data_IF_760746120160
#
_entry.id   IF_760746120160
#
_cell.length_a   1.000
_cell.length_b   1.000
_cell.length_c   1.000
_cell.angle_alpha   90.00
_cell.angle_beta   90.00
_cell.angle_gamma   90.00
#
_symmetry.space_group_name_H-M   'P 1'
#
loop_
_entity.id
_entity.type
_entity.pdbx_description
1 polymer ?
#
# COMPACT_ATOMS: atom_id res chain seq x y z
N UNK A 1 -49.53 30.76 2.37
CA UNK A 1 -48.27 30.26 1.77
C UNK A 1 -47.10 30.11 2.00
N UNK A 2 -46.75 29.68 2.73
CA UNK A 2 -45.44 28.93 2.90
C UNK A 2 -44.24 28.39 1.69
N UNK A 3 -43.13 29.43 1.64
CA UNK A 3 -42.15 29.53 0.44
C UNK A 3 -40.84 28.36 0.81
N UNK A 4 -40.33 27.54 0.60
CA UNK A 4 -39.12 26.48 1.28
C UNK A 4 -38.29 27.58 0.40
N UNK A 5 -36.66 28.08 1.23
CA UNK A 5 -35.70 28.06 0.94
C UNK A 5 -34.98 26.95 1.50
N UNK A 6 -34.54 26.01 0.40
CA UNK A 6 -33.71 24.45 1.04
C UNK A 6 -32.02 25.10 0.14
N UNK A 7 -31.02 24.91 0.96
CA UNK A 7 -29.71 24.66 0.43
C UNK A 7 -29.48 24.97 -0.82
N UNK A 8 -28.70 25.58 -1.17
CA UNK A 8 -27.33 25.62 -2.33
C UNK A 8 -26.70 25.96 -1.42
N UNK A 9 -25.86 26.00 -0.68
CA UNK A 9 -24.65 25.77 -0.55
C UNK A 9 -23.54 24.53 -0.97
N UNK A 10 -24.07 24.29 -1.75
CA UNK A 10 -23.04 23.19 -2.30
C UNK A 10 -22.92 23.21 -4.21
N UNK A 11 -21.27 23.39 -3.96
CA UNK A 11 -20.93 22.88 -5.57
C UNK A 11 -20.11 24.52 -6.23
N UNK A 12 -19.91 25.30 -5.83
CA UNK A 12 -19.47 26.71 -6.52
C UNK A 12 -18.28 27.25 -5.59
N UNK A 13 -17.19 26.81 -5.55
CA UNK A 13 -15.77 27.27 -5.66
C UNK A 13 -14.73 25.83 -6.29
N UNK A 14 -14.32 25.58 -7.59
CA UNK A 14 -13.69 25.21 -8.18
C UNK A 14 -13.06 25.61 -9.66
N UNK A 15 -12.79 27.16 -9.74
CA UNK A 15 -12.19 27.16 -10.91
C UNK A 15 -11.03 28.00 -10.23
N UNK A 16 -10.04 27.75 -11.03
CA UNK A 16 -9.23 28.55 -11.40
C UNK A 16 -8.39 28.97 -9.93
N UNK A 17 -7.20 28.48 -9.64
CA UNK A 17 -6.13 29.27 -9.58
C UNK A 17 -4.61 28.20 -9.61
N UNK A 18 -4.30 28.59 -10.91
CA UNK A 18 -3.00 28.52 -11.29
C UNK A 18 -2.01 29.09 -10.54
N UNK A 19 -1.54 29.13 -9.80
CA UNK A 19 0.46 30.81 -9.07
C UNK A 19 0.81 29.54 -8.44
N UNK A 20 2.20 29.02 -9.52
CA UNK A 20 3.45 28.97 -8.84
C UNK A 20 3.82 27.94 -8.33
N UNK A 21 4.37 26.75 -8.39
CA UNK A 21 4.64 25.32 -7.74
C UNK A 21 3.19 24.81 -7.34
N UNK A 22 2.84 23.79 -7.37
CA UNK A 22 2.98 22.77 -8.65
C UNK A 22 2.05 21.17 -8.57
N UNK A 23 1.25 21.03 -7.68
CA UNK A 23 0.24 20.37 -7.27
C UNK A 23 -0.76 20.36 -6.75
N UNK A 24 -1.78 19.46 -6.92
CA UNK A 24 -2.99 19.79 -5.96
C UNK A 24 -3.13 20.11 -4.14
N UNK A 25 -1.89 19.72 -4.02
CA UNK A 25 -1.47 19.93 -2.12
C UNK A 25 -1.18 21.60 -1.77
N UNK A 26 -0.96 22.29 -2.93
CA UNK A 26 -0.44 23.82 -2.91
C UNK A 26 -1.31 24.59 -2.40
N UNK A 27 -2.89 23.92 -2.57
CA UNK A 27 -4.17 24.59 -2.07
C UNK A 27 -4.21 24.97 -0.42
N UNK A 28 -3.27 24.46 -0.05
CA UNK A 28 -3.07 25.57 0.90
C UNK A 28 -2.66 26.72 1.32
N UNK A 29 -2.24 27.15 0.64
CA UNK A 29 -1.97 28.40 0.20
C UNK A 29 -2.78 29.50 0.25
N UNK A 30 -3.97 28.77 -0.76
CA UNK A 30 -5.33 29.21 -0.94
C UNK A 30 -6.07 29.43 0.25
N UNK A 31 -6.00 28.33 1.56
CA UNK A 31 -6.56 28.05 2.15
C UNK A 31 -6.04 29.35 3.59
N UNK A 32 -4.87 29.18 3.63
CA UNK A 32 -4.28 30.18 4.58
C UNK A 32 -4.75 31.60 4.12
N UNK A 33 -4.33 31.57 2.94
CA UNK A 33 -4.38 33.04 2.66
C UNK A 33 -6.28 33.25 3.07
N UNK A 34 -7.59 32.73 3.01
CA UNK A 34 -8.65 32.58 3.32
C UNK A 34 -8.84 32.88 4.73
N UNK A 35 -7.93 32.43 5.56
CA UNK A 35 -8.32 32.28 7.00
C UNK A 35 -8.12 33.77 7.56
N UNK A 36 -9.17 34.71 7.69
CA UNK A 36 -9.06 35.52 8.63
C UNK A 36 -8.68 35.45 10.22
N UNK A 37 -8.94 34.57 10.89
CA UNK A 37 -8.38 34.73 12.44
C UNK A 37 -7.32 34.45 12.21
N UNK A 38 -6.66 33.38 11.60
CA UNK A 38 -5.30 32.68 11.32
C UNK A 38 -4.23 34.00 11.15
N UNK A 39 -4.62 34.67 10.14
CA UNK A 39 -4.14 36.20 9.79
C UNK A 39 -4.23 37.40 11.12
N UNK A 40 -5.07 37.10 11.76
CA UNK A 40 -4.45 38.06 12.76
C UNK A 40 -4.01 37.84 14.40
N UNK A 41 -3.89 36.30 14.33
CA UNK A 41 -3.20 35.96 15.78
C UNK A 41 -1.75 35.34 15.45
N UNK A 42 -1.54 35.12 13.76
CA UNK A 42 -0.08 34.36 13.78
C UNK A 42 0.74 35.93 13.11
N UNK A 43 1.83 36.05 13.80
CA UNK A 43 2.47 36.66 13.27
C UNK A 43 3.05 36.30 11.12
N UNK A 44 3.08 37.54 10.51
CA UNK A 44 3.38 37.16 8.69
C UNK A 44 4.36 36.56 8.46
N UNK A 45 5.67 36.22 9.09
CA UNK A 45 6.84 35.83 8.74
C UNK A 45 6.19 34.49 9.65
N UNK A 46 5.95 34.55 10.28
CA UNK A 46 5.68 32.66 11.31
C UNK A 46 4.94 32.15 10.15
N UNK A 47 3.78 32.71 9.60
CA UNK A 47 2.74 32.40 8.24
C UNK A 47 3.43 32.29 7.26
N UNK A 48 4.69 32.64 6.65
CA UNK A 48 5.65 32.71 5.10
C UNK A 48 6.44 31.20 5.71
N UNK A 49 7.14 31.14 7.22
CA UNK A 49 7.68 30.21 7.21
C UNK A 49 6.86 28.91 7.80
N UNK A 50 6.09 28.98 7.84
CA UNK A 50 4.86 27.05 8.12
C UNK A 50 4.45 27.15 6.63
N UNK A 51 4.04 28.58 5.97
CA UNK A 51 4.17 27.58 4.03
C UNK A 51 5.47 27.01 3.45
N UNK A 52 6.37 27.86 3.50
CA UNK A 52 7.65 27.50 3.02
C UNK A 52 7.76 25.73 3.31
N UNK A 53 7.77 25.55 4.83
CA UNK A 53 7.83 24.47 5.37
C UNK A 53 6.72 23.36 4.68
N UNK A 54 5.12 23.92 4.21
CA UNK A 54 5.02 23.38 3.72
C UNK A 54 4.61 23.03 2.78
N UNK A 55 5.42 23.49 1.62
CA UNK A 55 6.04 23.18 0.28
C UNK A 55 7.28 22.44 0.06
N UNK A 56 7.99 22.92 1.02
CA UNK A 56 8.82 21.11 1.08
C UNK A 56 8.23 20.01 1.47
N UNK A 57 7.44 20.20 2.31
CA UNK A 57 7.01 18.69 2.41
C UNK A 57 6.10 18.18 1.84
N UNK A 58 5.42 19.20 0.81
CA UNK A 58 4.56 18.52 -0.20
C UNK A 58 5.61 18.52 -1.33
N UNK A 59 6.35 19.11 -1.45
CA UNK A 59 7.50 18.48 -2.63
C UNK A 59 8.04 16.94 -2.31
N UNK A 60 8.77 16.72 -1.13
CA UNK A 60 9.11 15.16 -0.92
C UNK A 60 7.93 14.52 -1.19
N UNK A 61 6.79 14.89 -0.43
CA UNK A 61 5.76 13.95 -0.51
C UNK A 61 5.19 13.73 -2.18
N UNK A 62 5.85 14.50 -3.25
CA UNK A 62 5.26 14.42 -4.29
C UNK A 62 6.76 13.73 -4.95
N UNK A 63 7.81 14.03 -4.54
CA UNK A 63 8.59 12.98 -5.06
C UNK A 63 8.84 11.35 -4.57
N UNK A 64 8.34 11.02 -3.36
CA UNK A 64 8.14 9.84 -2.83
C UNK A 64 6.68 9.21 -3.16
N UNK A 65 6.04 9.52 -4.06
CA UNK A 65 4.90 9.56 -4.89
C UNK A 65 5.49 9.01 -6.08
N UNK A 66 5.66 9.82 -6.85
CA UNK A 66 6.77 9.51 -8.34
C UNK A 66 7.98 8.12 -8.00
N UNK A 67 9.11 8.41 -7.13
CA UNK A 67 9.84 7.82 -7.23
C UNK A 67 9.42 6.22 -6.73
N UNK A 68 8.81 5.97 -5.94
CA UNK A 68 7.87 4.85 -5.63
C UNK A 68 7.02 4.14 -6.72
N UNK A 69 6.25 4.82 -7.93
CA UNK A 69 5.41 4.67 -8.18
C UNK A 69 4.15 4.07 -8.16
N UNK A 70 4.13 5.00 -6.85
CA UNK A 70 2.84 4.44 -6.02
C UNK A 70 1.20 4.90 -6.42
N UNK A 71 1.31 5.80 -7.33
CA UNK A 71 0.03 6.42 -8.10
C UNK A 71 -0.36 5.60 -9.70
N UNK A 72 0.97 4.90 -10.11
CA UNK A 72 0.96 4.24 -11.46
C UNK A 72 -0.45 3.49 -11.88
N UNK A 73 -1.42 3.48 -10.78
CA UNK A 73 -2.71 2.18 -10.64
C UNK A 73 -3.89 3.21 -10.71
N UNK A 74 -3.22 4.90 -11.15
CA UNK A 74 -4.37 6.17 -10.79
C UNK A 74 -4.96 5.79 -8.82
N UNK A 75 -4.78 5.28 -8.48
CA UNK A 75 -4.88 5.51 -7.16
C UNK A 75 -4.18 5.22 -5.68
N UNK A 76 -4.04 6.39 -5.25
CA UNK A 76 -3.14 5.90 -4.21
C UNK A 76 -4.27 5.08 -2.45
N UNK A 77 -3.35 3.78 -2.20
CA UNK A 77 -4.13 3.36 -1.64
C UNK A 77 -3.37 3.43 0.05
N UNK A 78 -4.22 2.77 1.01
CA UNK A 78 -3.63 2.03 2.16
C UNK A 78 -2.11 1.81 2.47
N UNK A 79 -1.48 0.83 1.90
CA UNK A 79 -0.28 0.53 1.02
C UNK A 79 0.75 0.80 0.62
N UNK A 80 0.22 2.06 -0.63
CA UNK A 80 0.68 3.60 -1.05
C UNK A 80 1.29 4.34 0.20
N UNK A 81 0.12 4.62 1.29
CA UNK A 81 0.78 5.60 2.66
C UNK A 81 2.16 5.09 2.91
N UNK A 82 1.93 3.27 3.15
CA UNK A 82 2.86 2.76 4.05
C UNK A 82 4.59 3.26 3.37
N UNK A 83 4.48 3.07 1.96
CA UNK A 83 5.23 2.69 0.83
C UNK A 83 6.19 4.39 0.97
N UNK A 84 4.70 5.29 0.94
CA UNK A 84 5.30 6.89 0.65
C UNK A 84 5.96 7.22 2.31
N UNK A 85 5.28 6.37 3.41
CA UNK A 85 6.05 6.82 4.34
C UNK A 85 7.38 5.74 4.75
N UNK A 86 7.86 5.09 4.53
CA UNK A 86 9.08 4.21 4.44
C UNK A 86 9.97 5.36 3.36
N UNK A 87 9.45 5.35 2.20
CA UNK A 87 10.51 6.55 1.72
C UNK A 87 10.43 7.77 2.70
N UNK A 88 10.15 8.58 2.80
CA UNK A 88 10.30 9.59 3.69
C UNK A 88 11.17 9.60 5.05
N UNK A 89 10.75 8.29 5.55
CA UNK A 89 11.84 8.10 6.92
C UNK A 89 12.91 6.95 6.27
N UNK A 90 13.21 7.12 5.20
CA UNK A 90 14.43 6.39 4.69
C UNK A 90 15.10 7.52 4.17
N UNK A 91 14.53 8.59 3.20
CA UNK A 91 15.85 9.66 2.59
C UNK A 91 15.57 11.19 3.28
N UNK A 92 14.50 11.41 3.70
CA UNK A 92 14.35 12.55 4.39
C UNK A 92 14.04 12.82 5.62
N UNK A 93 14.70 11.80 6.79
CA UNK A 93 13.65 11.51 8.32
C UNK A 93 14.21 12.87 9.00
N UNK A 94 15.40 13.31 8.52
CA UNK A 94 15.60 14.39 9.61
C UNK A 94 15.34 15.90 9.25
N UNK A 95 14.93 15.70 8.32
CA UNK A 95 14.38 16.99 7.32
C UNK A 95 13.27 17.18 7.51
N UNK A 96 12.33 16.35 7.60
CA UNK A 96 10.75 15.93 7.29
C UNK A 96 10.69 16.64 9.00
N UNK A 97 11.44 16.56 9.91
CA UNK A 97 11.08 16.88 11.03
C UNK A 97 11.42 18.35 11.47
N UNK A 98 12.16 18.56 11.14
CA UNK A 98 12.30 20.02 11.27
C UNK A 98 11.23 21.13 10.51
N UNK A 99 11.13 20.21 8.87
CA UNK A 99 9.79 21.55 7.99
C UNK A 99 8.70 20.92 9.30
N UNK A 100 8.11 19.56 9.79
CA UNK A 100 6.93 19.73 10.46
C UNK A 100 6.98 20.56 11.53
N UNK A 101 8.27 20.80 12.04
CA UNK A 101 8.06 21.72 13.55
C UNK A 101 7.55 21.21 14.86
N UNK A 102 7.99 21.33 16.15
CA UNK A 102 7.56 21.17 17.47
C UNK A 102 6.59 22.08 17.52
N UNK A 103 5.65 21.70 18.11
CA UNK A 103 4.99 22.96 19.41
C UNK A 103 4.95 22.30 21.21
N UNK A 104 6.26 21.81 21.37
CA UNK A 104 6.59 21.65 22.94
C UNK A 104 7.01 23.26 23.38
N UNK A 105 7.35 22.97 24.48
CA UNK A 105 8.17 23.53 25.24
C UNK A 105 7.63 25.41 25.12
N UNK A 106 6.51 25.51 25.01
CA UNK A 106 5.85 27.14 23.55
C UNK A 106 6.51 27.53 22.45
N UNK A 107 7.77 26.83 22.04
CA UNK A 107 8.26 27.21 20.81
C UNK A 107 7.86 26.51 19.71
N UNK A 108 6.84 27.03 18.64
CA UNK A 108 6.15 26.91 17.83
C UNK A 108 7.39 26.64 16.34
N UNK A 109 7.54 25.84 15.91
CA UNK A 109 8.50 25.84 15.04
C UNK A 109 8.44 25.13 13.46
N UNK A 110 8.55 25.32 11.66
CA UNK A 110 8.07 24.47 11.29
C UNK A 110 6.88 24.72 10.41
N UNK A 111 5.79 23.61 10.23
CA UNK A 111 4.42 23.89 9.61
C UNK A 111 3.63 24.08 11.09
N UNK A 112 3.73 23.85 12.12
CA UNK A 112 3.57 23.98 13.80
C UNK A 112 3.07 25.60 13.72
N UNK A 113 3.60 26.53 13.68
CA UNK A 113 3.47 27.62 13.24
C UNK A 113 1.87 28.36 12.97
N UNK A 114 1.29 27.90 12.55
CA UNK A 114 -0.05 28.14 12.30
C UNK A 114 -1.02 27.23 12.56
N UNK A 115 -0.36 26.03 12.96
CA UNK A 115 -1.61 24.89 13.53
C UNK A 115 -2.44 25.73 14.84
N UNK A 116 -3.20 24.68 15.07
CA UNK A 116 -4.17 25.04 16.46
C UNK A 116 -4.95 26.91 16.67
N UNK A 117 -4.00 27.87 15.43
CA UNK A 117 -4.28 29.10 15.79
C UNK A 117 -5.38 29.85 14.99
N UNK A 118 -6.44 29.28 15.04
CA UNK A 118 -7.49 29.71 15.30
C UNK A 118 -8.35 29.58 13.51
N UNK A 119 -7.49 28.80 12.59
CA UNK A 119 -8.03 28.21 11.12
C UNK A 119 -9.76 27.61 11.41
N UNK A 120 -10.52 27.65 10.71
CA UNK A 120 -11.68 27.30 10.37
C UNK A 120 -12.33 26.48 9.06
N UNK A 121 -11.44 27.18 8.30
CA UNK A 121 -11.84 26.32 6.79
C UNK A 121 -11.87 25.11 6.50
N UNK A 122 -13.03 24.22 6.60
CA UNK A 122 -12.99 22.76 6.35
C UNK A 122 -12.76 22.32 5.07
N UNK A 123 -12.18 21.02 4.31
CA UNK A 123 -11.98 20.62 3.28
C UNK A 123 -12.23 19.06 3.97
N UNK A 124 -13.06 18.05 2.89
CA UNK A 124 -13.34 17.02 3.50
C UNK A 124 -14.50 16.79 4.52
N UNK A 125 -14.91 17.61 5.55
CA UNK A 125 -15.73 17.76 6.15
C UNK A 125 -15.34 18.25 7.64
N UNK A 126 -13.15 18.62 7.45
CA UNK A 126 -12.39 18.59 8.47
C UNK A 126 -11.75 19.84 8.26
N UNK A 127 -11.31 20.10 9.53
CA UNK A 127 -10.50 21.54 10.04
C UNK A 127 -9.09 21.28 8.61
N UNK A 128 -9.19 22.17 8.05
CA UNK A 128 -7.74 21.92 6.84
C UNK A 128 -6.41 21.69 7.23
N UNK A 129 -6.20 23.03 7.80
CA UNK A 129 -4.68 22.79 8.85
C UNK A 129 -4.43 21.86 10.05
N UNK A 130 -5.59 21.74 10.93
CA UNK A 130 -5.67 21.33 11.89
C UNK A 130 -5.73 19.68 12.24
N UNK A 131 -6.25 18.97 10.87
CA UNK A 131 -6.81 17.71 10.75
C UNK A 131 -6.46 17.21 9.26
N UNK A 132 -6.30 18.05 8.19
CA UNK A 132 -6.16 17.06 6.99
C UNK A 132 -4.62 17.62 6.65
N UNK A 133 -4.21 18.80 6.46
CA UNK A 133 -2.53 18.69 6.60
C UNK A 133 -1.84 18.45 7.61
N UNK A 134 -2.43 18.61 8.91
CA UNK A 134 -1.37 18.41 9.36
C UNK A 134 -1.45 16.92 9.39
N UNK A 135 -2.86 15.72 9.70
CA UNK A 135 -3.13 14.61 9.27
C UNK A 135 -2.04 14.01 8.15
N UNK A 136 -1.87 14.85 6.99
CA UNK A 136 -1.26 14.54 6.08
C UNK A 136 0.91 14.41 6.38
N UNK A 137 0.97 15.36 7.15
CA UNK A 137 2.17 15.70 7.64
C UNK A 137 2.69 14.74 8.91
N UNK A 138 2.10 13.90 9.36
CA UNK A 138 2.06 13.01 9.96
C UNK A 138 2.93 11.94 9.36
N UNK A 139 2.99 11.62 8.13
CA UNK A 139 3.93 10.87 7.28
C UNK A 139 5.38 11.35 7.56
N UNK A 140 6.46 10.36 7.53
CA UNK A 140 7.55 10.74 7.86
C UNK A 140 7.37 10.30 9.41
N UNK A 141 6.48 9.87 10.29
CA UNK A 141 6.58 9.32 11.36
C UNK A 141 6.39 7.75 11.67
N UNK A 142 6.17 7.44 12.54
CA UNK A 142 6.12 5.77 12.62
C UNK A 142 4.83 5.61 12.53
N UNK A 143 4.30 4.42 12.50
CA UNK A 143 2.85 3.80 11.81
C UNK A 143 2.82 2.53 12.71
N UNK A 144 1.73 2.91 13.54
CA UNK A 144 1.43 2.07 14.52
C UNK A 144 -0.09 1.37 14.48
N UNK A 145 -0.28 0.42 14.40
CA UNK A 145 -0.98 -0.62 13.54
C UNK A 145 -2.08 -0.14 12.08
N UNK A 146 -2.96 0.82 12.31
CA UNK A 146 -3.23 1.61 10.79
C UNK A 146 -3.22 3.47 11.25
N UNK A 147 -2.46 3.62 12.07
CA UNK A 147 -2.46 5.42 12.08
C UNK A 147 -0.82 5.57 12.20
N UNK A 148 -0.65 6.92 11.50
CA UNK A 148 0.36 7.58 12.19
C UNK A 148 0.40 7.65 13.51
N UNK A 149 1.72 8.00 13.61
CA UNK A 149 2.05 8.80 15.35
C UNK A 149 2.62 10.09 14.90
N UNK A 150 2.17 11.02 15.97
CA UNK A 150 2.67 12.21 16.22
C UNK A 150 4.57 11.91 16.74
N UNK A 151 4.98 13.21 16.21
CA UNK A 151 6.67 13.45 17.32
C UNK A 151 6.70 12.49 19.03
N UNK A 152 5.78 12.38 19.35
CA UNK A 152 5.59 11.83 21.11
C UNK A 152 5.14 10.47 20.75
N UNK A 153 4.85 9.88 19.49
CA UNK A 153 4.63 8.29 19.57
C UNK A 153 2.90 8.11 19.84
N UNK A 154 2.06 9.24 19.98
CA UNK A 154 0.90 9.48 20.13
C UNK A 154 0.17 9.27 18.94
N UNK A 155 -1.03 8.29 18.89
CA UNK A 155 -2.00 8.60 17.71
C UNK A 155 -2.43 9.35 16.96
N UNK A 156 -1.97 9.47 15.82
CA UNK A 156 -2.53 10.39 15.23
C UNK A 156 -3.13 9.94 13.49
N UNK A 157 -2.98 10.38 12.47
CA UNK A 157 -4.12 9.96 11.88
C UNK A 157 -4.37 8.74 10.88
N UNK A 158 -5.47 8.04 10.72
CA UNK A 158 -5.41 6.47 10.32
C UNK A 158 -5.00 6.85 8.46
N UNK A 159 -4.23 5.89 8.51
CA UNK A 159 -3.71 5.27 6.98
C UNK A 159 -4.89 5.50 5.83
N UNK A 160 -5.93 5.42 5.74
CA UNK A 160 -7.45 5.20 5.25
C UNK A 160 -7.42 7.11 5.12
N UNK A 161 -7.60 7.94 5.65
CA UNK A 161 -7.59 9.06 6.00
C UNK A 161 -6.74 9.49 5.07
N UNK A 162 -5.86 9.36 5.25
CA UNK A 162 -4.39 9.92 4.66
C UNK A 162 -4.65 9.79 2.94
N UNK A 163 -4.70 8.24 2.68
CA UNK A 163 -4.89 7.91 1.26
C UNK A 163 -6.27 8.31 0.86
N UNK A 164 -7.67 8.81 1.16
CA UNK A 164 -8.42 9.59 0.68
C UNK A 164 -8.14 10.86 0.47
N UNK A 165 -7.75 11.59 1.50
CA UNK A 165 -7.09 12.64 1.28
C UNK A 165 -6.30 13.45 -0.07
N UNK A 166 -4.77 12.56 0.10
CA UNK A 166 -3.69 12.24 -1.25
C UNK A 166 -4.80 12.01 -2.26
N UNK A 167 -5.31 11.21 -2.73
CA UNK A 167 -6.14 10.76 -3.69
C UNK A 167 -7.52 12.26 -4.17
N UNK A 168 -7.59 12.89 -3.34
CA UNK A 168 -8.74 14.02 -3.61
C UNK A 168 -7.71 15.07 -3.90
N UNK A 169 -7.01 15.85 -3.40
CA UNK A 169 -5.82 16.88 -3.05
C UNK A 169 -5.12 16.82 -5.03
N UNK A 170 -5.10 15.84 -4.90
CA UNK A 170 -3.83 14.88 -6.25
C UNK A 170 -4.90 14.58 -7.25
N UNK A 171 -6.30 14.66 -7.27
CA UNK A 171 -6.99 14.14 -8.17
C UNK A 171 -6.77 14.32 -9.50
N UNK A 172 -6.27 15.60 -9.79
CA UNK A 172 -5.92 16.29 -11.06
C UNK A 172 -4.68 16.03 -11.47
N UNK A 173 -3.60 15.63 -10.37
CA UNK A 173 -2.35 15.65 -10.93
C UNK A 173 -2.79 14.14 -11.54
N UNK A 174 -3.20 12.91 -10.35
CA UNK A 174 -3.13 12.22 -11.32
C UNK A 174 -3.58 11.52 -12.70
N UNK A 175 -4.91 12.30 -12.96
CA UNK A 175 -5.50 11.91 -14.14
C UNK A 175 -4.71 12.79 -15.20
N UNK A 176 -4.11 13.43 -15.01
CA UNK A 176 -2.73 14.42 -15.99
C UNK A 176 -1.94 13.69 -16.63
N UNK A 177 -1.67 12.61 -15.29
CA UNK A 177 -0.20 11.45 -15.37
C UNK A 177 1.13 12.04 -14.89
N UNK A 178 1.04 13.40 -14.60
CA UNK A 178 1.52 14.12 -13.40
C UNK A 178 2.81 13.08 -12.59
N UNK A 179 1.85 12.26 -11.72
CA UNK A 179 2.79 11.40 -10.97
C UNK A 179 3.12 9.95 -11.38
N UNK A 180 2.96 9.49 -12.78
CA UNK A 180 3.39 8.17 -13.40
C UNK A 180 4.76 8.20 -13.67
N UNK A 181 5.27 7.40 -13.07
CA UNK A 181 6.59 7.07 -13.18
C UNK A 181 6.89 5.63 -14.16
N UNK A 182 7.14 5.72 -15.19
CA UNK A 182 7.66 5.03 -16.24
C UNK A 182 8.76 3.34 -16.09
N UNK A 183 9.38 4.00 -15.14
CA UNK A 183 10.60 3.53 -14.84
C UNK A 183 10.20 1.91 -13.79
N UNK A 184 9.09 2.02 -13.10
CA UNK A 184 7.91 1.45 -12.27
C UNK A 184 7.09 0.75 -13.02
N UNK A 185 7.27 -0.66 -13.47
CA UNK A 185 6.42 -1.68 -13.77
C UNK A 185 5.60 -2.18 -13.15
N UNK A 186 4.25 -2.72 -12.83
CA UNK A 186 3.65 -3.36 -12.28
C UNK A 186 3.29 -4.79 -12.62
N UNK A 187 3.21 -5.80 -10.99
CA UNK A 187 3.38 -7.10 -11.39
C UNK A 187 2.25 -7.32 -12.21
N UNK A 188 2.55 -8.26 -13.10
CA UNK A 188 0.99 -9.07 -13.89
C UNK A 188 1.26 -10.38 -13.75
N UNK A 189 -0.10 -11.16 -13.55
CA UNK A 189 0.69 -12.74 -13.90
C UNK A 189 0.50 -13.07 -15.25
N UNK A 190 1.41 -13.72 -15.68
CA UNK A 190 2.18 -14.75 -17.19
C UNK A 190 1.83 -15.82 -17.71
N UNK A 191 1.29 -16.17 -16.96
CA UNK A 191 0.41 -17.89 -17.08
C UNK A 191 -0.40 -18.16 -17.93
N UNK A 192 -1.18 -17.13 -17.88
CA UNK A 192 -2.68 -17.63 -18.54
C UNK A 192 -3.45 -18.71 -17.88
N UNK A 193 -3.66 -18.51 -16.72
CA UNK A 193 -4.22 -19.56 -15.70
C UNK A 193 -4.71 -19.09 -14.69
N UNK A 194 -5.53 -19.64 -14.03
CA UNK A 194 -5.95 -18.91 -12.61
C UNK A 194 -5.39 -18.83 -11.65
N UNK A 195 -4.08 -19.55 -11.23
CA UNK A 195 -3.47 -19.60 -10.75
C UNK A 195 -2.30 -17.51 -10.78
N UNK A 196 -2.51 -17.00 -11.84
CA UNK A 196 -2.39 -15.60 -12.00
C UNK A 196 -3.51 -14.94 -11.30
N UNK A 197 -4.72 -15.24 -10.48
CA UNK A 197 -5.38 -14.59 -9.62
C UNK A 197 -4.91 -13.88 -7.98
N UNK A 198 -3.30 -15.07 -7.74
CA UNK A 198 -3.15 -14.43 -6.77
C UNK A 198 -2.41 -12.97 -6.85
N UNK A 199 -2.25 -12.51 -8.02
CA UNK A 199 -1.34 -11.23 -8.19
C UNK A 199 -2.54 -10.02 -8.10
N UNK A 200 -3.32 -10.41 -8.58
CA UNK A 200 -4.94 -9.66 -8.07
C UNK A 200 -4.89 -9.63 -7.23
N UNK A 201 -5.03 -10.73 -6.24
CA UNK A 201 -5.35 -10.93 -4.64
C UNK A 201 -4.68 -9.90 -3.89
N UNK A 202 -3.13 -10.34 -4.21
CA UNK A 202 -1.70 -9.37 -3.20
C UNK A 202 -2.62 -7.99 -3.59
N UNK A 203 -2.17 -7.22 -5.05
CA UNK A 203 -3.19 -5.52 -5.02
C UNK A 203 -4.13 -5.21 -4.17
N UNK A 204 -5.62 -5.86 -4.46
CA UNK A 204 -6.75 -5.93 -4.04
C UNK A 204 -7.35 -6.06 -2.99
N UNK A 205 -6.58 -6.90 -2.07
CA UNK A 205 -6.78 -7.90 -0.55
C UNK A 205 -6.83 -6.32 0.00
N UNK A 206 -8.56 -5.93 0.50
CA UNK A 206 -8.25 -4.97 1.84
C UNK A 206 -7.90 -5.41 2.93
N UNK A 207 -7.17 -6.59 3.05
CA UNK A 207 -6.59 -7.00 4.64
C UNK A 207 -4.97 -6.45 4.29
N UNK A 208 -4.26 -7.06 3.34
CA UNK A 208 -2.59 -6.92 2.70
C UNK A 208 -2.72 -5.17 3.09
N UNK A 209 -3.61 -4.62 2.12
CA UNK A 209 -3.37 -2.95 1.86
C UNK A 209 -3.57 -2.12 3.30
N UNK A 210 -3.93 -3.07 4.20
CA UNK A 210 -3.64 -2.08 5.49
C UNK A 210 -2.51 -2.70 6.71
N UNK A 211 -1.97 -3.59 6.34
CA UNK A 211 -0.72 -4.19 7.13
C UNK A 211 0.75 -3.98 5.87
N UNK A 212 0.60 -4.24 4.24
CA UNK A 212 2.08 -4.48 4.10
C UNK A 212 1.98 -2.87 3.30
N UNK A 213 3.54 -2.56 2.73
CA UNK A 213 3.27 -1.32 1.73
C UNK A 213 3.60 -1.92 0.30
N UNK A 214 3.50 -1.26 -0.79
CA UNK A 214 3.17 -1.28 -1.88
C UNK A 214 4.54 -1.90 -2.35
N UNK A 215 5.85 -1.84 -1.68
CA UNK A 215 6.59 -2.22 -2.72
C UNK A 215 6.94 -4.24 -2.15
N UNK A 216 6.55 -4.11 -0.90
CA UNK A 216 6.23 -5.72 0.00
C UNK A 216 5.17 -6.37 -1.33
N UNK A 217 4.03 -5.90 -1.61
CA UNK A 217 3.27 -6.44 -2.06
C UNK A 217 3.84 -6.28 -3.80
N UNK A 218 4.27 -5.51 -4.39
CA UNK A 218 5.11 -6.16 -5.62
C UNK A 218 6.40 -7.24 -5.32
N UNK A 219 6.83 -6.89 -4.42
CA UNK A 219 8.03 -8.29 -4.16
C UNK A 219 6.83 -9.62 -4.13
N UNK A 220 6.08 -9.78 -3.40
CA UNK A 220 5.58 -10.65 -2.98
C UNK A 220 4.45 -11.25 -4.21
N UNK A 221 4.23 -10.32 -5.21
CA UNK A 221 3.36 -10.72 -6.35
C UNK A 221 4.44 -11.23 -7.27
N UNK A 222 5.63 -10.65 -7.67
CA UNK A 222 6.68 -10.98 -8.42
C UNK A 222 7.04 -12.59 -7.84
N UNK A 223 7.09 -12.63 -6.92
CA UNK A 223 7.66 -14.08 -6.47
C UNK A 223 6.32 -15.26 -6.70
N UNK A 224 5.44 -14.71 -6.51
CA UNK A 224 4.13 -15.49 -6.84
C UNK A 224 3.94 -15.97 -8.49
N UNK A 225 4.41 -14.64 -9.15
CA UNK A 225 4.46 -15.05 -10.31
C UNK A 225 5.51 -15.72 -11.06
N UNK A 226 6.48 -15.84 -10.28
CA UNK A 226 7.60 -16.83 -10.82
C UNK A 226 7.49 -18.04 -10.42
N UNK A 227 6.72 -17.99 -8.85
CA UNK A 227 6.51 -19.92 -8.69
C UNK A 227 5.32 -20.02 -9.63
N UNK A 228 4.36 -19.66 -10.25
CA UNK A 228 3.48 -19.72 -10.60
C UNK A 228 3.74 -20.82 -12.14
N UNK A 229 4.53 -19.91 -12.93
CA UNK A 229 5.52 -20.11 -14.35
C UNK A 229 6.17 -21.31 -13.52
N UNK A 230 7.16 -21.64 -12.76
CA UNK A 230 7.75 -23.14 -12.26
C UNK A 230 6.76 -24.15 -12.57
N UNK A 231 5.46 -23.88 -11.38
CA UNK A 231 4.49 -24.62 -11.49
C UNK A 231 3.67 -25.36 -13.12
N UNK A 232 3.40 -24.23 -13.70
CA UNK A 232 3.01 -24.53 -14.92
C UNK A 232 4.42 -25.24 -15.69
N UNK A 233 5.49 -25.45 -15.76
CA UNK A 233 6.21 -26.19 -16.00
C UNK A 233 6.24 -27.21 -15.68
N UNK A 234 6.58 -27.30 -14.24
CA UNK A 234 6.40 -29.20 -13.85
C UNK A 234 5.26 -29.49 -14.37
N UNK A 235 4.07 -28.75 -14.60
CA UNK A 235 2.88 -30.03 -15.23
C UNK A 235 2.76 -30.21 -16.24
N UNK A 236 3.10 -29.45 -16.92
CA UNK A 236 3.64 -29.83 -18.53
C UNK A 236 4.85 -30.63 -18.65
N UNK A 237 5.50 -30.67 -17.72
CA UNK A 237 6.64 -31.88 -18.25
C UNK A 237 6.15 -32.99 -17.79
N UNK A 238 5.42 -33.59 -16.89
CA UNK A 238 4.76 -34.57 -16.44
C UNK A 238 3.46 -34.95 -17.25
N UNK A 239 2.94 -34.35 -17.41
CA UNK A 239 1.53 -34.24 -18.82
C UNK A 239 0.28 -34.67 -17.64
N UNK A 240 0.40 -33.64 -16.57
CA UNK A 240 -0.57 -34.10 -15.04
C UNK A 240 -1.51 -33.56 -15.33
N UNK A 241 -2.22 -32.85 -16.80
CA UNK A 241 -3.45 -31.94 -16.79
C UNK A 241 -4.32 -32.82 -17.89
N UNK A 242 -3.71 -33.53 -18.54
CA UNK A 242 -4.41 -34.09 -19.93
C UNK A 242 -5.95 -34.30 -19.80
N UNK A 243 -6.12 -35.09 -18.81
CA UNK A 243 -7.73 -35.38 -18.62
C UNK A 243 -8.41 -34.50 -17.26
N UNK A 244 -7.71 -32.76 -17.18
CA UNK A 244 -8.22 -32.10 -16.79
C UNK A 244 -8.27 -32.20 -15.50
N UNK A 245 -7.53 -32.71 -15.03
CA UNK A 245 -7.79 -33.37 -13.45
C UNK A 245 -6.28 -33.70 -12.70
N UNK A 246 -5.60 -32.74 -11.46
CA UNK A 246 -4.53 -33.32 -11.28
C UNK A 246 -4.99 -34.11 -10.25
N UNK A 247 -4.62 -35.46 -10.13
CA UNK A 247 -4.37 -36.48 -9.03
C UNK A 247 -3.22 -36.68 -7.77
N UNK A 248 -3.53 -36.95 -6.91
CA UNK A 248 -2.50 -36.77 -5.79
C UNK A 248 -1.14 -37.27 -6.48
N UNK A 249 -1.28 -38.42 -7.04
CA UNK A 249 -0.16 -39.01 -7.57
C UNK A 249 0.74 -38.45 -8.48
N UNK A 250 0.36 -37.25 -8.99
CA UNK A 250 0.79 -35.99 -9.97
C UNK A 250 1.12 -35.31 -9.24
N UNK A 251 0.43 -35.14 -8.17
CA UNK A 251 1.49 -34.00 -7.01
C UNK A 251 2.67 -34.05 -6.49
N UNK A 252 2.99 -35.62 -5.62
CA UNK A 252 3.69 -36.02 -5.88
C UNK A 252 5.00 -35.88 -7.17
N UNK A 253 4.83 -35.76 -8.17
CA UNK A 253 5.37 -35.50 -9.46
C UNK A 253 5.74 -34.54 -9.94
N UNK A 254 4.97 -33.37 -9.49
CA UNK A 254 5.29 -31.94 -9.48
C UNK A 254 6.35 -31.43 -8.45
N UNK A 255 5.93 -32.17 -7.03
CA UNK A 255 6.56 -31.55 -6.18
C UNK A 255 7.79 -32.03 -6.30
N UNK A 256 8.69 -33.12 -6.50
CA UNK A 256 9.43 -34.13 -7.02
C UNK A 256 10.41 -33.38 -8.24
N UNK A 257 9.51 -32.70 -9.85
CA UNK A 257 10.13 -32.45 -10.28
C UNK A 257 10.72 -30.92 -9.64
N UNK A 258 10.08 -29.96 -9.15
CA UNK A 258 10.02 -28.57 -8.57
C UNK A 258 11.53 -28.88 -7.65
N UNK A 259 11.77 -29.73 -6.67
CA UNK A 259 12.77 -30.12 -5.77
C UNK A 259 13.72 -29.93 -6.50
N UNK A 260 14.19 -31.38 -7.58
CA UNK A 260 15.04 -31.65 -8.62
C UNK A 260 15.71 -30.72 -9.63
N UNK A 261 14.77 -29.99 -10.31
CA UNK A 261 15.06 -28.45 -10.93
C UNK A 261 15.28 -27.20 -10.14
N UNK A 262 14.31 -27.03 -9.35
CA UNK A 262 14.39 -25.95 -8.74
C UNK A 262 14.22 -25.07 -7.46
N UNK A 263 14.76 -26.45 -6.30
CA UNK A 263 14.22 -26.21 -5.36
C UNK A 263 15.32 -25.09 -4.21
N UNK A 264 16.27 -24.59 -4.49
CA UNK A 264 17.14 -23.20 -4.08
C UNK A 264 16.13 -21.81 -4.85
N UNK A 265 15.87 -22.07 -5.94
CA UNK A 265 14.98 -20.93 -6.52
C UNK A 265 13.98 -20.56 -5.33
N UNK A 266 13.46 -21.57 -5.79
CA UNK A 266 11.73 -21.94 -5.03
C UNK A 266 11.58 -21.51 -3.75
N UNK A 267 12.74 -21.70 -2.88
CA UNK A 267 12.84 -21.56 -1.82
C UNK A 267 13.28 -20.42 -1.19
N UNK A 268 13.84 -19.45 -2.45
CA UNK A 268 13.90 -18.28 -2.48
C UNK A 268 12.66 -17.26 -2.62
N UNK A 269 12.20 -17.96 -3.73
CA UNK A 269 10.96 -17.18 -4.18
C UNK A 269 9.40 -17.07 -2.92
N UNK A 270 9.86 -18.40 -2.73
CA UNK A 270 8.58 -18.45 -0.90
C UNK A 270 8.64 -17.68 -0.10
N UNK A 271 10.29 -17.51 -0.06
CA UNK A 271 10.88 -16.70 0.72
C UNK A 271 10.33 -17.68 2.71
N UNK A 272 11.27 -16.80 3.54
CA UNK A 272 11.21 -16.77 5.03
C UNK A 272 10.44 -16.12 6.09
N UNK A 273 9.86 -16.44 7.15
CA UNK A 273 9.97 -15.56 8.04
C UNK A 273 10.78 -15.70 9.45
N UNK A 274 11.59 -16.29 9.58
CA UNK A 274 12.63 -16.44 10.21
C UNK A 274 13.76 -14.87 10.43
N UNK A 275 14.25 -15.09 11.50
CA UNK A 275 15.14 -13.80 11.74
C UNK A 275 14.48 -12.17 11.65
N UNK A 276 13.26 -12.15 11.42
CA UNK A 276 12.23 -11.00 11.76
C UNK A 276 12.52 -10.10 10.27
N UNK A 277 12.85 -10.90 8.79
CA UNK A 277 13.01 -10.23 7.41
C UNK A 277 12.16 -10.87 7.00
N UNK A 278 10.83 -11.07 6.44
CA UNK A 278 10.21 -11.12 5.18
C UNK A 278 10.46 -11.00 4.45
N UNK A 279 10.64 -12.00 3.35
CA UNK A 279 11.23 -12.00 2.42
C UNK A 279 10.46 -12.77 1.13
N UNK A 280 10.13 -12.44 -0.25
CA UNK A 280 9.62 -13.34 -1.49
C UNK A 280 8.08 -13.28 -1.08
N UNK A 281 7.74 -14.63 -0.92
CA UNK A 281 5.89 -14.56 -1.14
C UNK A 281 5.43 -14.46 0.16
N UNK A 282 6.67 -14.65 1.20
CA UNK A 282 6.37 -14.93 2.73
C UNK A 282 5.58 -12.96 3.20
N UNK A 283 6.59 -11.96 2.31
CA UNK A 283 6.17 -10.47 2.30
C UNK A 283 4.65 -10.45 3.12
N UNK A 284 3.97 -11.27 2.26
CA UNK A 284 1.92 -11.62 2.56
C UNK A 284 1.85 -11.96 3.05
N UNK A 285 2.53 -13.06 3.66
CA UNK A 285 1.55 -14.10 4.56
C UNK A 285 1.73 -13.96 6.03
N UNK A 286 0.49 -13.95 6.84
CA UNK A 286 0.20 -14.06 8.29
C UNK A 286 -0.03 -12.27 7.65
N UNK A 287 -0.09 -11.59 6.81
CA UNK A 287 -0.61 -9.82 6.82
C UNK A 287 -1.62 -9.61 7.02
N UNK A 288 -2.58 -10.39 7.37
CA UNK A 288 -3.84 -10.07 7.85
C UNK A 288 -5.05 -10.11 6.17
N UNK A 289 -4.22 -10.97 5.26
CA UNK A 289 -5.71 -10.91 4.06
C UNK A 289 -6.83 -11.43 4.36
N UNK A 290 -8.11 -11.35 3.50
CA UNK A 290 -9.26 -11.39 3.44
C UNK A 290 -9.99 -11.44 2.96
N UNK A 291 -9.33 -12.21 1.30
CA UNK A 291 -10.15 -12.82 0.32
C UNK A 291 -9.91 -13.82 0.36
N UNK A 292 -11.41 -14.73 0.36
CA UNK A 292 -11.17 -16.33 0.29
C UNK A 292 -11.28 -17.07 -1.10
N UNK A 293 -10.45 -18.09 -1.14
CA UNK A 293 -10.57 -19.22 -2.15
C UNK A 293 -10.93 -20.35 -1.82
N UNK A 294 -12.30 -20.40 -2.56
CA UNK A 294 -12.66 -22.28 -1.94
C UNK A 294 -13.07 -22.22 -0.30
N UNK A 295 -13.31 -20.94 -0.35
CA UNK A 295 -14.15 -20.71 1.34
C UNK A 295 -12.77 -20.80 2.35
N UNK A 296 -11.37 -20.80 2.06
CA UNK A 296 -10.35 -20.64 2.86
C UNK A 296 -9.52 -19.12 2.37
N UNK A 297 -8.87 -18.91 3.35
CA UNK A 297 -8.07 -17.84 3.28
C UNK A 297 -7.47 -17.87 1.82
N UNK A 298 -7.35 -16.87 0.99
CA UNK A 298 -6.63 -17.10 -0.48
C UNK A 298 -5.14 -17.35 -0.32
N UNK A 299 -4.09 -15.80 0.66
CA UNK A 299 -3.34 -16.16 0.39
C UNK A 299 -2.41 -17.58 1.62
N UNK A 300 -3.19 -17.23 2.95
CA UNK A 300 -2.62 -17.95 3.66
C UNK A 300 -2.75 -19.25 4.46
N UNK A 301 -3.87 -19.36 3.28
CA UNK A 301 -3.99 -20.84 2.84
C UNK A 301 -3.95 -21.70 1.57
N UNK A 302 -4.88 -20.98 0.39
CA UNK A 302 -4.51 -21.82 -0.41
C UNK A 302 -3.01 -21.39 -1.73
N UNK A 303 -2.45 -20.26 -2.02
CA UNK A 303 -1.42 -20.22 -2.55
C UNK A 303 -0.45 -20.82 -1.27
N UNK A 304 -0.25 -19.96 -0.40
CA UNK A 304 0.62 -20.57 0.78
C UNK A 304 0.90 -22.03 0.84
N UNK A 305 -0.48 -22.71 1.06
CA UNK A 305 -0.20 -24.37 0.51
C UNK A 305 0.12 -24.64 -0.53
N UNK A 306 -0.25 -24.34 -1.47
CA UNK A 306 0.09 -24.26 -3.17
C UNK A 306 1.85 -24.32 -3.07
N UNK A 307 2.12 -23.10 -2.78
CA UNK A 307 3.29 -22.87 -2.52
C UNK A 307 4.44 -23.86 -1.53
N UNK A 308 3.68 -24.42 -1.01
CA UNK A 308 4.52 -25.32 0.09
C UNK A 308 5.01 -26.67 -0.75
N UNK A 309 4.12 -26.58 -2.20
CA UNK A 309 5.18 -27.63 -3.22
C UNK A 309 6.07 -26.98 -2.88
N UNK A 310 7.60 -28.22 -3.39
CA UNK A 310 9.29 -27.88 -3.82
C UNK A 310 9.62 -27.93 -1.80
N UNK A 311 8.68 -28.40 -0.83
CA UNK A 311 9.39 -28.65 0.33
C UNK A 311 9.01 -29.94 0.55
N UNK A 312 9.65 -30.40 1.49
CA UNK A 312 9.55 -32.15 1.93
C UNK A 312 7.40 -32.32 2.62
N UNK A 313 7.33 -33.76 2.00
CA UNK A 313 5.98 -34.16 2.35
C UNK A 313 6.29 -35.54 3.27
N UNK A 314 5.47 -35.11 4.49
CA UNK A 314 5.71 -36.15 5.46
C UNK A 314 4.53 -36.75 5.46
N UNK A 315 4.28 -38.10 4.61
CA UNK A 315 2.78 -39.18 4.53
C UNK A 315 1.81 -38.50 3.53
N UNK A 316 1.65 -37.93 3.89
CA UNK A 316 0.21 -37.37 2.52
C UNK A 316 -0.27 -36.05 3.31
N UNK A 317 0.62 -35.11 3.68
CA UNK A 317 0.90 -33.63 3.64
C UNK A 317 2.22 -32.60 3.67
N UNK A 318 1.88 -31.64 2.79
CA UNK A 318 3.60 -31.30 2.60
C UNK A 318 3.49 -30.52 4.09
N UNK A 319 4.66 -30.42 3.95
CA UNK A 319 5.41 -29.03 5.51
C UNK A 319 5.56 -27.79 5.07
N UNK A 320 5.77 -26.88 5.98
CA UNK A 320 6.19 -25.93 5.74
C UNK A 320 7.86 -25.84 5.50
N UNK A 321 8.62 -24.43 5.31
CA UNK A 321 9.99 -24.72 5.42
C UNK A 321 10.71 -24.93 6.97
N UNK A 322 10.02 -25.05 7.87
CA UNK A 322 10.17 -25.55 9.15
C UNK A 322 10.02 -26.88 9.08
N UNK A 323 9.55 -27.58 8.50
CA UNK A 323 8.94 -29.23 8.51
C UNK A 323 7.72 -29.16 9.45
N UNK A 324 6.71 -27.97 9.69
CA UNK A 324 5.50 -28.82 9.85
C UNK A 324 4.53 -29.24 9.36
N UNK A 325 3.21 -29.53 9.09
CA UNK A 325 2.58 -30.38 8.49
C UNK A 325 1.10 -29.45 8.14
N UNK A 326 1.49 -28.77 7.15
CA UNK A 326 0.37 -27.88 6.18
C UNK A 326 -0.02 -29.21 5.51
N UNK A 327 -0.63 -28.34 4.29
CA UNK A 327 -2.06 -28.83 3.48
C UNK A 327 -1.86 -30.31 3.10
N UNK A 328 -3.36 -31.15 2.99
CA UNK A 328 -2.80 -32.40 2.28
C UNK A 328 -3.09 -32.20 0.87
N UNK A 329 -2.22 -33.20 0.85
CA UNK A 329 -1.71 -33.35 -0.79
C UNK A 329 -2.90 -33.39 -1.61
N UNK A 330 -4.21 -34.38 -1.20
CA UNK A 330 -4.99 -34.43 -1.88
C UNK A 330 -5.89 -32.90 -2.12
N UNK A 331 -5.72 -31.69 -1.09
CA UNK A 331 -6.31 -30.41 -1.45
C UNK A 331 -5.63 -29.62 -2.37
N UNK A 332 -4.36 -29.91 -2.41
CA UNK A 332 -3.53 -29.35 -3.59
C UNK A 332 -4.29 -29.46 -5.04
N UNK A 333 -4.45 -31.15 -5.17
CA UNK A 333 -4.72 -31.45 -6.27
C UNK A 333 -5.73 -30.98 -6.42
N UNK A 334 -6.99 -30.90 -5.68
CA UNK A 334 -8.60 -30.17 -5.65
C UNK A 334 -8.35 -28.42 -6.38
N UNK A 335 -7.79 -27.90 -5.85
CA UNK A 335 -7.34 -26.71 -5.71
C UNK A 335 -6.55 -26.04 -7.27
N UNK A 336 -5.65 -26.60 -7.69
CA UNK A 336 -4.61 -26.89 -9.06
C UNK A 336 -6.14 -27.00 -9.90
N UNK A 337 -6.32 -28.24 -10.08
CA UNK A 337 -7.48 -28.88 -10.70
C UNK A 337 -8.45 -27.68 -11.12
N UNK A 338 -8.59 -26.84 -10.07
CA UNK A 338 -9.83 -25.61 -10.32
C UNK A 338 -9.11 -24.28 -10.94
N UNK A 339 -8.11 -24.17 -10.69
CA UNK A 339 -7.15 -22.85 -10.90
C UNK A 339 -7.00 -23.12 -12.01
N UNK A 340 -6.44 -24.74 -12.94
CA UNK A 340 -6.35 -24.44 -14.37
C UNK A 340 -7.22 -24.90 -15.20
N UNK A 341 -8.80 -25.02 -14.33
CA UNK A 341 -9.69 -25.16 -15.88
C UNK A 341 -10.31 -24.03 -15.89
N UNK A 342 -10.40 -22.94 -15.03
CA UNK A 342 -10.73 -21.46 -15.53
C UNK A 342 -10.47 -20.85 -17.02
#
# INVERSE_FOLDING_TARGET
>A
MKGKFANLITSAIFLGFSTTFGSGLDIIDTIVSKEDKLQKKVPKEDIETALNSAHEMNKIIIEAIYRTGVANDERITPADIREINKYILKNYKDEWVILHGDDEENEETGFHLIQKDGAKIKIFGKNAINKVFDGIYHLGFPIVGKRLTNEDGNKNANIKNVALWLNKLLEEDIKNGDLYNPDVEEIKGETGTGLDKVIDIIFNDKGLQLKCSTGDLREAAKSANEMNKILIEAINAIDALEDKKITKDEIFKINRYIVENYGDVWQKLHGNDEEGKETGFHKVVKNGAKTKLFEKNAINKVFDGIYHLGFPIDKKRLTNEDGNRNVPVKKIAEWLTKLLNE
#
